data_IF_106646716166
#
_entry.id   IF_106646716166
#
_cell.length_a   1.000
_cell.length_b   1.000
_cell.length_c   1.000
_cell.angle_alpha   90.00
_cell.angle_beta   90.00
_cell.angle_gamma   90.00
#
_symmetry.space_group_name_H-M   'P 1'
#
loop_
_entity.id
_entity.type
_entity.pdbx_description
1 polymer ?
#
# COMPACT_ATOMS: atom_id res chain seq x y z
N UNK A 1 -28.94 7.69 -24.48
CA UNK A 1 -27.53 7.20 -24.15
C UNK A 1 -27.40 6.14 -23.43
N UNK A 2 -26.92 4.76 -24.34
CA UNK A 2 -26.94 3.52 -23.27
C UNK A 2 -25.71 3.77 -22.26
N UNK A 3 -26.18 3.52 -20.94
CA UNK A 3 -24.74 3.51 -20.08
C UNK A 3 -23.49 2.16 -20.40
N UNK A 4 -22.80 2.93 -20.52
CA UNK A 4 -21.58 1.93 -20.70
C UNK A 4 -21.35 1.15 -19.63
N UNK A 5 -21.78 0.23 -19.94
CA UNK A 5 -21.66 -1.29 -18.76
C UNK A 5 -19.90 -1.70 -18.76
N UNK A 6 -19.44 -1.04 -17.98
CA UNK A 6 -18.14 -1.73 -17.55
C UNK A 6 -18.28 -3.46 -17.35
N UNK A 7 -17.25 -3.94 -17.97
CA UNK A 7 -17.06 -5.32 -17.40
C UNK A 7 -16.62 -5.28 -15.70
N UNK A 8 -16.19 -5.91 -15.11
CA UNK A 8 -16.11 -6.29 -13.55
C UNK A 8 -14.40 -6.40 -13.67
N UNK A 9 -14.32 -6.56 -14.75
CA UNK A 9 -12.56 -6.36 -14.51
C UNK A 9 -12.08 -4.89 -14.93
N UNK A 10 -12.51 -4.37 -15.99
CA UNK A 10 -12.85 -2.92 -16.05
C UNK A 10 -12.36 -2.39 -14.68
N UNK A 11 -14.04 -2.13 -14.14
CA UNK A 11 -13.81 -1.49 -13.07
C UNK A 11 -13.07 -2.00 -11.78
N UNK A 12 -12.26 -3.64 -11.99
CA UNK A 12 -11.65 -3.63 -10.82
C UNK A 12 -9.62 -2.58 -11.02
N UNK A 13 -10.00 -3.03 -12.52
CA UNK A 13 -8.81 -1.85 -12.81
C UNK A 13 -8.73 -0.84 -12.74
N UNK A 14 -10.52 0.32 -13.14
CA UNK A 14 -10.21 1.52 -12.24
C UNK A 14 -9.84 1.72 -11.39
N UNK A 15 -10.72 0.78 -10.25
CA UNK A 15 -10.62 1.13 -9.03
C UNK A 15 -8.91 1.17 -8.12
N UNK A 16 -8.10 0.26 -9.06
CA UNK A 16 -7.18 -0.15 -8.49
C UNK A 16 -5.95 0.99 -8.87
N UNK A 17 -6.40 1.64 -10.26
CA UNK A 17 -5.50 2.73 -10.82
C UNK A 17 -5.97 4.13 -9.56
N UNK A 18 -7.31 4.47 -9.70
CA UNK A 18 -7.52 5.55 -8.68
C UNK A 18 -7.24 5.33 -6.86
N UNK A 19 -7.04 4.06 -6.80
CA UNK A 19 -6.07 3.93 -5.08
C UNK A 19 -4.76 4.23 -5.15
N UNK A 20 -4.23 3.55 -6.12
CA UNK A 20 -2.08 4.16 -6.64
C UNK A 20 -2.26 5.91 -7.27
N UNK A 21 -3.83 6.94 -7.51
CA UNK A 21 -3.69 7.99 -7.30
C UNK A 21 -3.37 8.75 -6.17
N UNK A 22 -4.32 8.33 -5.45
CA UNK A 22 -4.57 8.57 -4.12
C UNK A 22 -3.43 8.58 -2.86
N UNK A 23 -3.07 7.02 -2.64
CA UNK A 23 -2.29 6.75 -1.80
C UNK A 23 -1.19 7.63 -1.72
N UNK A 24 -0.26 8.08 -2.84
CA UNK A 24 0.75 8.57 -2.64
C UNK A 24 0.42 10.00 -2.25
N UNK A 25 -0.65 10.81 -1.96
CA UNK A 25 -1.02 12.16 -1.24
C UNK A 25 -1.39 11.78 0.21
N UNK A 26 -1.31 10.67 0.66
CA UNK A 26 -1.10 9.92 1.99
C UNK A 26 0.13 10.58 2.35
N UNK A 27 1.38 10.04 1.46
CA UNK A 27 2.02 9.70 1.79
C UNK A 27 3.27 10.58 2.31
N UNK A 28 2.67 11.63 0.88
CA UNK A 28 3.30 13.19 0.60
C UNK A 28 3.25 13.96 1.98
N UNK A 29 1.39 13.80 2.18
CA UNK A 29 1.41 13.88 3.83
C UNK A 29 2.38 13.31 5.05
N UNK A 30 2.49 12.67 5.05
CA UNK A 30 2.95 12.01 6.12
C UNK A 30 4.73 12.37 5.94
N UNK A 31 5.12 12.59 4.81
CA UNK A 31 6.55 13.02 4.43
C UNK A 31 6.46 14.78 4.76
N UNK A 32 5.59 15.58 4.72
CA UNK A 32 5.27 16.79 4.87
C UNK A 32 5.58 16.88 6.77
N UNK A 33 4.71 16.53 7.16
CA UNK A 33 4.59 16.40 8.70
C UNK A 33 5.54 15.71 9.26
N UNK A 34 6.41 14.54 8.66
CA UNK A 34 7.95 14.58 8.80
C UNK A 34 8.81 15.77 8.82
N UNK A 35 8.87 16.17 7.91
CA UNK A 35 9.61 17.66 8.01
C UNK A 35 9.05 18.89 8.36
N UNK A 36 7.84 18.54 9.30
CA UNK A 36 7.32 20.00 10.37
C UNK A 36 7.73 19.44 11.31
N UNK A 37 8.78 17.98 11.58
CA UNK A 37 8.87 17.29 13.14
C UNK A 37 8.24 17.06 14.02
N UNK A 38 7.21 16.50 12.52
CA UNK A 38 6.04 15.34 13.75
C UNK A 38 6.98 13.78 13.68
N UNK A 39 7.00 13.38 14.94
CA UNK A 39 7.28 11.80 15.02
C UNK A 39 6.51 10.90 14.08
N UNK A 40 7.41 9.48 13.66
CA UNK A 40 6.92 8.67 12.88
C UNK A 40 5.79 7.97 13.01
N UNK A 41 5.29 7.98 14.53
CA UNK A 41 4.69 7.23 15.16
C UNK A 41 3.41 8.05 15.82
N UNK A 42 4.05 8.86 15.72
CA UNK A 42 2.26 9.88 15.67
C UNK A 42 2.00 9.92 14.08
N UNK A 43 2.19 9.96 13.72
CA UNK A 43 2.27 10.01 11.69
C UNK A 43 1.21 8.76 11.75
N UNK A 44 1.87 7.83 12.28
CA UNK A 44 1.18 6.64 11.72
C UNK A 44 -0.02 6.68 12.48
N UNK A 45 -0.10 7.22 14.15
CA UNK A 45 -1.42 6.99 14.43
C UNK A 45 -2.43 8.02 14.22
N UNK A 46 -1.89 9.01 13.27
CA UNK A 46 -2.73 10.14 12.89
C UNK A 46 -3.39 9.56 11.82
N UNK A 47 -2.51 8.93 10.95
CA UNK A 47 -3.27 8.41 9.79
C UNK A 47 -4.11 7.83 10.10
N UNK A 48 -4.15 6.44 11.31
CA UNK A 48 -5.56 6.04 11.73
C UNK A 48 -6.23 6.31 12.17
N UNK A 49 -6.05 7.12 13.16
CA UNK A 49 -6.93 7.60 14.03
C UNK A 49 -8.22 8.52 12.88
N UNK A 50 -7.03 9.47 12.91
CA UNK A 50 -7.94 10.38 11.60
C UNK A 50 -9.16 9.62 10.24
N UNK A 51 -8.23 8.26 10.14
CA UNK A 51 -9.37 7.78 8.79
C UNK A 51 -10.56 6.90 9.79
N UNK A 52 -10.01 6.63 10.54
CA UNK A 52 -10.91 5.95 12.14
C UNK A 52 -12.28 7.29 12.32
N UNK A 53 -11.82 8.19 12.65
CA UNK A 53 -13.03 9.19 13.11
C UNK A 53 -13.56 9.70 11.73
N UNK A 54 -13.11 9.70 10.75
CA UNK A 54 -13.57 10.36 9.32
C UNK A 54 -14.57 9.11 8.49
N UNK A 55 -14.75 7.83 9.34
CA UNK A 55 -15.30 6.71 9.04
C UNK A 55 -17.02 6.65 9.98
N UNK A 56 -16.45 7.19 11.03
CA UNK A 56 -17.44 7.47 12.09
C UNK A 56 -18.97 8.08 11.82
N UNK A 57 -18.92 8.97 11.32
CA UNK A 57 -20.55 9.66 10.57
C UNK A 57 -20.68 8.65 9.36
N UNK A 58 -20.38 8.03 8.72
CA UNK A 58 -20.85 7.15 7.35
C UNK A 58 -21.33 5.96 7.85
N UNK A 59 -20.60 5.68 9.32
CA UNK A 59 -21.55 4.39 9.89
C UNK A 59 -22.88 4.90 10.38
N UNK A 60 -22.95 5.74 11.05
CA UNK A 60 -23.94 6.33 11.41
C UNK A 60 -25.08 6.78 10.86
N UNK A 61 -24.90 7.17 9.38
CA UNK A 61 -25.65 6.89 7.90
C UNK A 61 -26.23 6.15 7.15
N UNK A 62 -25.29 4.60 7.46
CA UNK A 62 -25.55 3.33 7.32
C UNK A 62 -26.16 2.28 8.23
N UNK A 63 -27.95 2.18 7.73
CA UNK A 63 -28.41 0.79 8.89
C UNK A 63 -27.52 -0.16 9.11
N UNK A 64 -27.47 -0.50 10.37
CA UNK A 64 -27.73 -1.51 11.21
C UNK A 64 -26.11 -2.35 11.29
N UNK A 65 -25.70 -2.82 10.29
CA UNK A 65 -24.43 -3.95 10.29
C UNK A 65 -23.29 -3.14 10.18
N UNK A 66 -22.70 -2.14 10.01
CA UNK A 66 -21.39 -1.32 9.56
C UNK A 66 -20.79 -1.11 10.98
N UNK A 67 -21.56 -1.41 12.25
CA UNK A 67 -20.27 -1.84 13.55
C UNK A 67 -20.48 -2.85 13.44
N UNK A 68 -21.07 -3.94 13.18
CA UNK A 68 -21.00 -5.19 13.02
C UNK A 68 -19.63 -5.71 13.29
N UNK A 69 -18.71 -6.20 13.56
CA UNK A 69 -17.89 -6.80 13.37
C UNK A 69 -17.29 -7.90 12.07
N UNK A 70 -16.60 -7.73 11.35
CA UNK A 70 -16.44 -7.92 10.04
C UNK A 70 -16.52 -9.93 10.46
N UNK A 71 -16.92 -10.74 9.10
CA UNK A 71 -16.34 -12.19 9.23
C UNK A 71 -14.90 -12.53 8.99
N UNK A 72 -14.28 -13.37 9.52
CA UNK A 72 -12.73 -13.75 9.75
C UNK A 72 -12.34 -12.61 10.57
N UNK A 73 -12.79 -12.69 11.72
CA UNK A 73 -11.75 -11.74 12.17
C UNK A 73 -10.42 -11.77 12.96
N UNK A 74 -9.89 -13.12 12.86
CA UNK A 74 -8.56 -13.43 12.77
C UNK A 74 -7.80 -12.62 11.69
N UNK A 75 -8.22 -12.95 11.06
CA UNK A 75 -7.52 -13.03 9.29
C UNK A 75 -7.28 -11.47 9.27
N UNK A 76 -8.56 -10.59 9.64
CA UNK A 76 -9.00 -9.13 9.58
C UNK A 76 -8.36 -8.78 10.66
N UNK A 77 -7.81 -8.77 11.88
CA UNK A 77 -6.93 -8.41 12.44
C UNK A 77 -5.24 -8.47 12.40
N UNK A 78 -4.90 -10.00 11.41
CA UNK A 78 -3.66 -9.86 11.10
C UNK A 78 -3.43 -9.29 10.14
N UNK A 79 -3.92 -9.12 9.12
CA UNK A 79 -3.84 -8.15 8.28
C UNK A 79 -4.13 -6.26 8.19
N UNK A 80 -4.76 -5.85 9.42
CA UNK A 80 -4.64 -4.79 9.98
C UNK A 80 -3.15 -4.43 10.65
N UNK A 81 -2.75 -5.58 11.49
CA UNK A 81 -1.33 -5.21 12.13
C UNK A 81 -0.08 -5.57 11.02
N UNK A 82 -0.35 -6.22 9.85
CA UNK A 82 0.57 -5.99 8.89
C UNK A 82 0.48 -5.27 8.17
N UNK A 83 -0.94 -4.46 8.01
CA UNK A 83 -1.11 -2.80 7.43
C UNK A 83 -0.53 -1.84 8.54
N UNK A 84 -0.47 -1.74 10.07
CA UNK A 84 -0.03 -0.95 11.21
C UNK A 84 1.68 -1.21 10.63
N UNK A 85 2.06 -2.22 10.75
CA UNK A 85 3.47 -2.75 10.39
C UNK A 85 4.33 -1.88 9.20
N UNK A 86 3.59 -2.20 8.17
CA UNK A 86 3.61 -1.57 6.87
C UNK A 86 4.01 0.06 7.13
N UNK A 87 2.98 0.92 7.37
CA UNK A 87 2.56 1.52 7.49
C UNK A 87 3.70 2.55 8.52
N UNK A 88 4.01 1.59 9.27
CA UNK A 88 5.27 3.02 10.41
C UNK A 88 6.52 2.52 10.00
N UNK A 89 7.15 1.54 9.16
CA UNK A 89 8.12 1.34 9.04
C UNK A 89 8.60 2.23 7.31
N UNK A 90 7.31 2.06 6.61
CA UNK A 90 7.44 3.00 5.40
C UNK A 90 7.60 4.39 5.82
N UNK A 91 6.81 5.07 7.29
CA UNK A 91 6.84 6.54 7.78
C UNK A 91 8.25 6.43 8.52
N UNK A 92 8.89 5.27 9.10
CA UNK A 92 10.02 5.59 9.32
C UNK A 92 11.21 5.43 8.51
N UNK A 93 10.92 5.18 7.20
CA UNK A 93 12.24 5.33 6.37
C UNK A 93 11.75 6.67 5.37
N UNK A 94 10.64 7.03 5.59
CA UNK A 94 10.28 8.26 4.45
C UNK A 94 10.91 9.58 5.32
N UNK A 95 11.53 9.54 6.52
CA UNK A 95 12.49 10.41 7.13
C UNK A 95 13.76 10.58 6.86
N UNK A 96 14.39 9.55 6.44
CA UNK A 96 15.99 9.63 5.43
C UNK A 96 15.70 9.65 3.96
N UNK A 97 14.57 9.42 3.12
CA UNK A 97 14.64 8.70 2.12
C UNK A 97 13.77 9.64 0.74
N UNK A 98 13.86 10.04 -0.28
CA UNK A 98 13.16 10.82 -1.24
C UNK A 98 11.89 9.91 -0.98
N UNK A 99 10.79 10.22 -1.35
CA UNK A 99 9.40 9.74 -1.54
C UNK A 99 9.14 8.37 -2.51
N UNK A 100 10.13 9.63 -3.66
CA UNK A 100 9.69 8.58 -4.97
C UNK A 100 10.95 6.91 -4.32
N UNK A 101 12.21 7.34 -3.77
CA UNK A 101 13.27 6.48 -3.96
C UNK A 101 12.57 5.70 -2.90
N UNK A 102 12.00 6.06 -1.51
CA UNK A 102 11.41 5.29 -0.93
C UNK A 102 10.47 4.07 -1.01
N UNK A 103 9.38 4.72 -2.29
CA UNK A 103 8.47 3.90 -2.73
C UNK A 103 9.41 2.78 -3.70
N UNK A 104 9.87 3.27 -4.62
CA UNK A 104 10.77 2.35 -5.51
C UNK A 104 11.47 0.96 -5.15
N UNK A 105 12.16 1.00 -3.81
CA UNK A 105 12.91 0.10 -2.78
C UNK A 105 11.26 -0.19 -1.97
N UNK A 106 9.82 0.22 -1.99
CA UNK A 106 8.83 -0.53 -1.61
C UNK A 106 8.47 -1.60 -2.49
N UNK A 107 8.33 -1.44 -3.89
CA UNK A 107 7.91 -1.97 -4.73
C UNK A 107 8.37 -3.52 -4.87
N UNK A 108 9.62 -3.55 -4.28
CA UNK A 108 9.99 -5.19 -3.68
C UNK A 108 7.99 -5.93 -3.13
N UNK A 109 7.49 -5.52 -2.76
CA UNK A 109 6.96 -6.08 -2.08
C UNK A 109 5.39 -6.96 -3.32
N UNK A 110 5.44 -6.54 -3.95
CA UNK A 110 5.18 -7.60 -5.52
C UNK A 110 5.40 -8.88 -5.73
N UNK A 111 6.98 -8.76 -5.73
CA UNK A 111 7.99 -9.85 -5.21
C UNK A 111 7.80 -10.94 -4.13
N UNK A 112 7.18 -10.36 -3.40
CA UNK A 112 7.62 -11.08 -2.07
C UNK A 112 6.06 -11.60 -2.04
N UNK A 113 5.11 -10.71 -2.48
CA UNK A 113 3.61 -11.36 -3.04
C UNK A 113 3.42 -12.95 -3.51
N UNK A 114 4.25 -12.64 -4.65
CA UNK A 114 4.44 -13.45 -5.51
C UNK A 114 5.34 -14.89 -5.31
N UNK A 115 6.54 -14.47 -4.44
CA UNK A 115 6.93 -15.73 -4.13
C UNK A 115 6.07 -16.26 -2.52
N UNK A 116 5.60 -15.89 -1.78
CA UNK A 116 4.41 -16.29 -0.86
C UNK A 116 3.25 -16.80 -1.04
N UNK A 117 2.68 -16.25 -2.51
CA UNK A 117 1.73 -16.57 -2.74
C UNK A 117 1.46 -18.46 -2.71
N UNK A 118 1.84 -19.02 -2.78
CA UNK A 118 1.90 -20.80 -3.12
C UNK A 118 1.89 -20.90 -1.66
N UNK A 119 2.53 -20.68 -0.92
CA UNK A 119 2.54 -20.98 0.60
C UNK A 119 0.98 -20.48 0.75
N UNK A 120 0.02 -19.65 0.82
CA UNK A 120 -0.87 -19.27 1.02
C UNK A 120 -2.07 -19.57 -0.14
N UNK A 121 -2.41 -19.65 -1.19
CA UNK A 121 -3.04 -19.59 -2.19
C UNK A 121 -3.00 -21.53 -2.52
N UNK A 122 -2.14 -22.20 -2.78
CA UNK A 122 -1.59 -23.61 -2.98
C UNK A 122 -1.19 -23.94 -4.47
N UNK A 123 -0.94 -22.27 -5.32
CA UNK A 123 -0.24 -22.47 -6.96
C UNK A 123 1.28 -22.41 -6.51
N UNK A 124 1.92 -23.45 -7.00
CA UNK A 124 3.60 -23.40 -7.14
C UNK A 124 4.04 -22.86 -8.44
N UNK A 125 4.92 -21.84 -8.67
CA UNK A 125 5.56 -21.00 -9.56
C UNK A 125 6.70 -22.00 -10.17
N UNK A 126 5.88 -21.76 -11.42
CA UNK A 126 7.19 -22.06 -12.53
C UNK A 126 8.33 -21.67 -12.80
N UNK A 127 9.80 -21.91 -12.63
CA UNK A 127 10.44 -21.47 -13.10
C UNK A 127 10.70 -19.98 -13.44
N UNK A 128 10.25 -19.90 -14.65
CA UNK A 128 10.11 -18.52 -15.04
C UNK A 128 9.70 -17.35 -14.13
N UNK A 129 8.86 -17.52 -13.33
CA UNK A 129 8.62 -16.38 -12.47
C UNK A 129 9.66 -16.44 -11.69
N UNK A 130 10.09 -17.48 -10.95
CA UNK A 130 11.41 -17.25 -9.89
C UNK A 130 12.74 -16.61 -10.89
N UNK A 131 12.71 -16.69 -12.10
CA UNK A 131 13.60 -15.88 -12.70
C UNK A 131 13.10 -14.35 -13.14
N UNK A 132 11.96 -13.79 -13.03
CA UNK A 132 11.30 -12.81 -12.89
C UNK A 132 11.47 -12.16 -11.54
N UNK A 133 11.36 -12.80 -10.92
CA UNK A 133 11.37 -12.31 -9.39
C UNK A 133 12.77 -11.82 -8.75
N UNK A 134 13.65 -12.59 -9.33
CA UNK A 134 15.28 -12.64 -9.21
C UNK A 134 15.62 -10.97 -9.63
N UNK A 135 15.33 -11.28 -11.27
CA UNK A 135 15.29 -10.10 -11.94
C UNK A 135 14.82 -8.86 -11.11
N UNK A 136 13.45 -8.38 -11.23
CA UNK A 136 13.16 -7.59 -10.21
C UNK A 136 14.06 -7.60 -8.49
N UNK A 137 14.15 -8.39 -8.51
CA UNK A 137 14.99 -7.95 -7.19
C UNK A 137 16.29 -7.23 -7.10
N UNK A 138 16.91 -7.99 -8.12
CA UNK A 138 18.07 -7.53 -8.67
C UNK A 138 17.94 -5.93 -9.24
N UNK A 139 16.56 -5.15 -9.74
CA UNK A 139 16.03 -3.44 -10.26
C UNK A 139 15.90 -3.48 -8.27
N UNK A 140 15.50 -3.77 -8.06
CA UNK A 140 15.62 -2.88 -6.37
C UNK A 140 16.83 -3.10 -5.61
N UNK A 141 17.87 -3.49 -6.09
CA UNK A 141 18.95 -3.21 -5.39
C UNK A 141 19.75 -2.33 -6.04
N UNK A 142 19.49 -1.99 -7.28
CA UNK A 142 19.99 -0.56 -8.22
C UNK A 142 19.84 0.71 -7.34
N UNK A 143 18.20 0.25 -7.31
CA UNK A 143 17.71 1.82 -6.19
C UNK A 143 18.27 1.87 -5.09
N UNK A 144 18.20 0.28 -3.94
CA UNK A 144 18.77 0.83 -2.64
C UNK A 144 20.49 1.05 -2.40
N UNK A 145 21.29 0.56 -3.41
CA UNK A 145 22.49 1.34 -3.50
C UNK A 145 23.22 0.67 -2.20
N UNK A 146 23.39 -0.42 -1.84
CA UNK A 146 24.33 -1.00 -0.66
C UNK A 146 25.33 -1.11 -1.34
N UNK A 147 26.05 0.46 -0.41
CA UNK A 147 27.97 0.76 -0.56
C UNK A 147 28.15 -0.25 0.74
N UNK A 148 29.34 -0.14 0.82
CA UNK A 148 31.05 -0.37 1.69
C UNK A 148 30.30 -0.07 3.07
N UNK A 149 29.71 1.01 3.20
CA UNK A 149 29.04 2.08 4.19
C UNK A 149 27.93 1.49 4.77
N UNK A 150 27.08 0.30 4.34
CA UNK A 150 26.63 -0.49 4.51
C UNK A 150 24.78 -0.08 4.44
N UNK A 151 23.58 -0.46 4.13
CA UNK A 151 22.33 0.40 4.38
C UNK A 151 21.79 0.96 4.85
N UNK A 152 21.07 1.74 4.88
CA UNK A 152 20.77 3.40 5.66
C UNK A 152 20.08 2.79 6.09
N UNK A 153 20.15 2.93 7.43
CA UNK A 153 18.27 2.50 8.51
C UNK A 153 16.68 3.00 7.98
N UNK A 154 17.18 3.65 7.41
CA UNK A 154 15.25 4.44 6.35
C UNK A 154 14.85 2.89 5.39
N UNK A 155 16.00 2.55 4.40
CA UNK A 155 16.13 1.07 3.51
C UNK A 155 15.42 -0.29 4.52
N UNK A 156 16.31 -0.30 5.75
CA UNK A 156 15.89 -1.14 6.58
C UNK A 156 14.54 -1.46 6.89
N UNK A 157 13.91 -0.17 7.23
CA UNK A 157 12.68 0.02 7.21
C UNK A 157 11.78 -0.33 6.63
N UNK A 158 11.93 0.80 5.32
CA UNK A 158 11.19 0.50 4.03
C UNK A 158 10.86 -0.85 3.51
N UNK A 159 12.13 -1.60 3.61
CA UNK A 159 12.39 -3.24 3.32
C UNK A 159 11.51 -3.91 4.10
N UNK A 160 11.38 -4.47 5.48
CA UNK A 160 10.00 -4.79 6.57
C UNK A 160 8.96 -4.30 6.39
N UNK A 161 8.73 -2.40 5.91
CA UNK A 161 7.54 -2.53 5.44
C UNK A 161 6.90 -3.36 3.98
N UNK A 162 7.65 -3.53 3.35
CA UNK A 162 7.17 -3.99 2.11
C UNK A 162 6.95 -5.79 2.34
N UNK A 163 7.71 -6.25 3.10
CA UNK A 163 7.18 -7.46 3.94
C UNK A 163 6.17 -7.34 4.39
N UNK A 164 5.48 -6.33 5.33
CA UNK A 164 4.36 -6.05 6.19
C UNK A 164 3.55 -6.11 5.36
N UNK A 165 3.98 -5.15 4.06
CA UNK A 165 2.35 -5.00 2.81
C UNK A 165 2.49 -5.92 1.81
N UNK A 166 3.39 -6.88 1.73
CA UNK A 166 2.82 -7.90 0.72
C UNK A 166 2.22 -9.33 1.91
N UNK A 167 2.24 -9.18 3.03
CA UNK A 167 1.24 -9.85 3.80
C UNK A 167 -0.43 -9.10 3.60
N UNK A 168 -0.24 -7.95 4.41
CA UNK A 168 -1.40 -7.18 3.90
C UNK A 168 -2.22 -7.40 2.89
N UNK A 169 -1.47 -7.15 1.66
CA UNK A 169 -1.85 -7.99 0.38
C UNK A 169 -2.55 -9.45 -0.47
N UNK A 170 -1.68 -9.93 0.77
CA UNK A 170 -2.00 -11.83 0.58
C UNK A 170 -3.23 -12.05 1.28
N UNK A 171 -3.87 -11.34 2.71
CA UNK A 171 -4.37 -11.44 3.47
C UNK A 171 -5.79 -10.74 2.81
N UNK A 172 -5.66 -9.68 2.40
CA UNK A 172 -6.36 -8.79 1.41
C UNK A 172 -7.44 -9.79 0.71
N UNK A 173 -6.62 -10.24 -0.45
CA UNK A 173 -6.68 -11.07 -1.08
C UNK A 173 -7.84 -12.24 -0.72
N UNK A 174 -6.91 -13.23 0.23
CA UNK A 174 -7.81 -14.07 1.11
C UNK A 174 -9.42 -13.75 1.16
N UNK A 175 -9.45 -12.99 1.92
CA UNK A 175 -10.88 -12.44 2.27
C UNK A 175 -11.69 -11.66 1.63
N UNK A 176 -11.33 -11.45 0.00
CA UNK A 176 -11.84 -10.51 -0.29
C UNK A 176 -13.29 -11.19 -1.16
N UNK A 177 -14.64 -10.12 -0.97
CA UNK A 177 -16.10 -10.73 -1.08
C UNK A 177 -16.31 -10.99 -0.24
N UNK A 178 -15.71 -11.42 0.76
CA UNK A 178 -16.54 -12.61 1.93
C UNK A 178 -17.40 -11.22 3.28
N UNK A 179 -17.26 -9.96 2.75
CA UNK A 179 -17.98 -9.08 3.57
C UNK A 179 -17.84 -7.65 3.44
N UNK A 180 -18.57 -7.41 3.97
CA UNK A 180 -18.82 -5.64 3.18
C UNK A 180 -17.52 -4.79 3.42
N UNK A 181 -17.26 -4.10 2.27
CA UNK A 181 -15.53 -3.03 2.23
C UNK A 181 -15.48 -2.42 3.51
N UNK A 182 -16.73 -1.89 3.74
CA UNK A 182 -16.60 -0.56 4.94
C UNK A 182 -16.75 -1.28 6.12
N UNK A 183 -17.10 -2.59 6.49
CA UNK A 183 -16.91 -2.85 7.83
C UNK A 183 -15.10 -3.43 8.10
N UNK A 184 -14.85 -3.96 6.73
CA UNK A 184 -13.31 -4.02 6.70
C UNK A 184 -12.21 -2.93 7.10
N UNK A 185 -13.11 -2.17 6.29
CA UNK A 185 -12.31 -0.59 6.18
C UNK A 185 -12.26 -0.12 7.58
N UNK A 186 -13.19 0.65 8.69
CA UNK A 186 -13.27 0.59 9.82
C UNK A 186 -12.81 -0.03 10.72
N UNK A 187 -12.90 -1.64 10.79
CA UNK A 187 -12.05 -2.42 11.45
C UNK A 187 -10.90 -2.53 11.47
N UNK A 188 -9.85 -2.23 10.05
CA UNK A 188 -8.85 -1.93 9.90
C UNK A 188 -8.63 -0.59 10.71
N UNK A 189 -9.32 0.54 10.31
CA UNK A 189 -8.96 1.61 10.64
C UNK A 189 -8.95 1.54 12.45
N UNK A 190 -10.09 0.79 13.03
CA UNK A 190 -9.90 1.20 14.25
C UNK A 190 -9.25 0.02 15.33
N UNK A 191 -8.82 -0.74 14.46
CA UNK A 191 -7.71 -1.81 15.49
C UNK A 191 -6.08 -0.78 14.99
N UNK A 192 -6.07 -0.47 13.77
CA UNK A 192 -4.81 0.21 13.62
C UNK A 192 -4.92 1.40 14.69
N UNK A 193 -5.94 2.35 14.89
CA UNK A 193 -6.04 3.76 15.61
C UNK A 193 -5.63 3.16 17.35
N UNK A 194 -6.74 2.06 17.82
CA UNK A 194 -6.21 1.23 19.00
C UNK A 194 -5.07 0.83 19.32
N UNK A 195 -4.12 0.49 18.73
CA UNK A 195 -2.96 -0.18 18.78
C UNK A 195 -1.87 0.83 18.26
N UNK A 196 -1.64 2.00 17.60
CA UNK A 196 -0.81 2.87 17.68
C UNK A 196 -1.38 3.94 18.63
N UNK A 197 -2.13 3.84 19.54
CA UNK A 197 -2.86 5.30 20.40
C UNK A 197 -2.13 4.34 21.89
N UNK A 198 -1.45 2.94 22.26
CA UNK A 198 -0.51 2.65 22.88
C UNK A 198 0.96 2.94 23.08
N UNK A 199 1.62 3.28 21.74
CA UNK A 199 2.48 3.76 21.52
C UNK A 199 2.22 5.20 21.53
N UNK A 200 1.47 6.46 21.47
CA UNK A 200 1.34 7.47 21.37
C UNK A 200 1.96 8.29 22.36
N UNK A 201 1.53 7.67 23.83
CA UNK A 201 2.13 8.35 24.75
C UNK A 201 3.60 9.28 25.14
N UNK A 202 4.14 7.90 24.23
CA UNK A 202 5.96 8.42 24.60
C UNK A 202 6.42 8.72 23.14
N UNK A 203 5.36 9.63 22.06
CA UNK A 203 5.30 10.24 20.54
C UNK A 203 5.06 11.61 20.70
N UNK A 204 3.92 11.82 21.32
CA UNK A 204 3.23 12.86 21.61
C UNK A 204 4.03 13.63 21.13
N UNK A 205 3.01 14.81 19.72
CA UNK A 205 3.69 16.48 20.02
C UNK A 205 1.87 16.55 19.82
N UNK A 206 2.02 18.15 20.12
CA UNK A 206 -0.01 18.80 19.36
C UNK A 206 0.43 19.07 18.45
N UNK A 207 -0.71 18.69 17.71
CA UNK A 207 -0.74 19.07 16.49
C UNK A 207 -0.73 20.39 16.17
N UNK A 208 -0.12 21.08 15.66
CA UNK A 208 -0.56 22.53 15.09
C UNK A 208 -1.43 22.77 14.34
N UNK A 209 -1.97 23.95 13.82
CA UNK A 209 -3.41 24.22 13.08
C UNK A 209 -2.82 23.47 11.51
N UNK A 210 -1.53 23.71 11.23
CA UNK A 210 -0.83 23.06 9.39
C UNK A 210 -0.56 22.28 9.81
N UNK A 211 -0.63 21.39 10.96
CA UNK A 211 -0.11 20.07 10.67
C UNK A 211 -1.75 19.21 11.08
N UNK A 212 -2.68 20.04 11.28
CA UNK A 212 -3.67 19.46 11.59
C UNK A 212 -4.42 18.78 10.21
N UNK A 213 -4.35 20.01 9.19
CA UNK A 213 -5.00 20.05 7.87
C UNK A 213 -4.22 18.79 6.94
N UNK A 214 -2.96 18.14 7.40
CA UNK A 214 -2.35 17.55 7.03
C UNK A 214 -2.77 15.89 7.67
N UNK A 215 -3.18 16.02 9.21
CA UNK A 215 -3.44 14.41 9.25
C UNK A 215 -4.91 14.18 8.72
N UNK A 216 -6.18 15.29 8.58
CA UNK A 216 -6.91 15.22 8.31
C UNK A 216 -6.92 14.30 6.41
N UNK A 217 -6.07 15.84 5.67
CA UNK A 217 -5.67 15.42 4.16
C UNK A 217 -5.34 13.74 4.08
N UNK A 218 -4.27 13.42 5.55
CA UNK A 218 -3.77 11.97 5.18
C UNK A 218 -5.26 11.01 5.67
N UNK A 219 -5.87 11.29 6.37
CA UNK A 219 -7.19 10.48 6.74
C UNK A 219 -7.79 10.49 5.75
N UNK A 220 -8.17 11.39 5.16
CA UNK A 220 -9.03 11.26 3.65
C UNK A 220 -8.65 10.37 2.85
N UNK A 221 -7.70 10.65 2.56
CA UNK A 221 -5.99 9.78 1.27
C UNK A 221 -6.48 7.93 1.48
N UNK A 222 -6.39 8.16 3.05
CA UNK A 222 -6.18 6.98 3.45
C UNK A 222 -7.34 6.13 3.56
N UNK A 223 -8.67 6.68 3.88
CA UNK A 223 -9.70 6.47 3.84
C UNK A 223 -10.11 5.89 2.34
N UNK A 224 -10.38 6.69 1.35
CA UNK A 224 -10.36 6.73 0.19
C UNK A 224 -9.35 6.06 -0.67
N UNK A 225 -8.15 5.22 -0.72
CA UNK A 225 -6.95 4.99 -1.08
C UNK A 225 -7.50 3.65 -1.22
N UNK A 226 -7.76 3.19 0.48
CA UNK A 226 -7.73 1.77 0.94
C UNK A 226 -8.89 1.10 0.40
N UNK A 227 -9.97 2.10 0.50
CA UNK A 227 -11.47 1.53 -0.06
C UNK A 227 -11.06 0.82 -1.29
N UNK A 228 -11.26 1.81 -2.21
CA UNK A 228 -10.64 2.02 -3.61
C UNK A 228 -9.80 0.67 -4.18
N UNK A 229 -8.66 0.17 -3.40
CA UNK A 229 -8.06 -0.92 -3.27
C UNK A 229 -9.17 -2.36 -2.88
N UNK A 230 -9.50 -2.21 -1.54
CA UNK A 230 -10.26 -3.28 -1.12
C UNK A 230 -11.55 -3.62 -2.38
N UNK A 231 -12.30 -2.21 -2.62
CA UNK A 231 -13.15 -2.53 -4.28
C UNK A 231 -12.51 -3.30 -4.93
N UNK A 232 -11.37 -2.67 -5.66
CA UNK A 232 -10.59 -3.33 -7.01
C UNK A 232 -10.71 -4.94 -6.37
N UNK A 233 -10.34 -5.68 -5.29
CA UNK A 233 -9.95 -6.64 -5.58
C UNK A 233 -11.38 -7.52 -5.03
N UNK A 234 -12.47 -6.99 -5.09
CA UNK A 234 -13.71 -7.35 -5.43
C UNK A 234 -14.27 -8.04 -6.79
N UNK A 235 -13.72 -7.61 -7.68
CA UNK A 235 -14.37 -6.63 -8.96
C UNK A 235 -12.79 -7.88 -9.97
N UNK A 236 -11.72 -7.80 -9.55
CA UNK A 236 -10.60 -8.25 -10.60
C UNK A 236 -9.73 -9.01 -9.37
N UNK A 237 -9.23 -10.56 -9.99
CA UNK A 237 -8.36 -10.99 -9.56
C UNK A 237 -7.04 -10.49 -9.16
N UNK A 238 -6.28 -10.40 -8.23
CA UNK A 238 -4.28 -10.04 -8.10
C UNK A 238 -3.75 -9.92 -9.26
N UNK A 239 -3.81 -11.27 -10.10
CA UNK A 239 -2.99 -11.33 -11.43
C UNK A 239 -3.54 -10.65 -12.13
N UNK A 240 -4.82 -9.69 -12.30
CA UNK A 240 -5.08 -9.22 -13.11
C UNK A 240 -5.00 -7.74 -13.02
N UNK A 241 -4.67 -7.41 -11.50
CA UNK A 241 -4.46 -5.97 -10.95
C UNK A 241 -2.76 -5.86 -10.98
N UNK A 242 -2.17 -6.74 -10.50
CA UNK A 242 -0.67 -6.75 -10.48
C UNK A 242 0.37 -5.85 -11.27
N UNK A 243 -0.09 -5.73 -12.88
CA UNK A 243 0.52 -4.49 -13.16
C UNK A 243 0.47 -2.85 -13.23
N UNK A 244 -0.43 -3.03 -12.78
CA UNK A 244 -1.71 -1.62 -12.61
C UNK A 244 -1.07 -0.86 -11.25
N UNK A 245 -0.47 -2.11 -10.17
CA UNK A 245 0.23 -1.34 -8.84
C UNK A 245 1.31 -0.36 -9.02
N UNK A 246 2.49 -0.55 -10.14
CA UNK A 246 3.28 0.30 -10.76
C UNK A 246 2.69 1.59 -10.72
N UNK A 247 1.59 1.72 -11.35
CA UNK A 247 1.26 3.13 -11.54
C UNK A 247 1.42 4.22 -10.17
N UNK A 248 1.61 3.80 -9.02
CA UNK A 248 1.38 4.05 -8.05
C UNK A 248 2.92 5.13 -8.12
N UNK A 249 4.11 4.82 -8.93
CA UNK A 249 5.10 5.06 -8.71
C UNK A 249 4.83 6.38 -9.78
N UNK A 250 4.41 6.81 -10.73
CA UNK A 250 4.08 7.76 -11.23
C UNK A 250 3.26 8.90 -10.48
N UNK A 251 2.24 8.80 -9.35
CA UNK A 251 1.76 9.42 -8.87
C UNK A 251 2.37 10.39 -7.41
N UNK A 252 3.21 9.10 -7.05
CA UNK A 252 4.79 9.26 -5.89
C UNK A 252 5.53 9.95 -6.51
N UNK A 253 6.20 9.97 -7.88
CA UNK A 253 7.61 11.00 -8.45
C UNK A 253 6.80 12.15 -8.74
N UNK A 254 5.36 12.39 -9.19
CA UNK A 254 4.48 13.83 -9.18
C UNK A 254 4.91 14.63 -8.66
N UNK A 255 4.07 14.14 -7.14
CA UNK A 255 3.97 14.72 -5.74
C UNK A 255 5.78 14.68 -5.13
N UNK A 256 6.45 13.86 -5.93
CA UNK A 256 7.49 14.08 -4.90
C UNK A 256 8.92 15.32 -5.38
N UNK A 257 8.44 15.33 -6.98
CA UNK A 257 8.61 16.81 -7.33
C UNK A 257 7.77 18.13 -7.19
N UNK A 258 6.79 18.18 -7.11
CA UNK A 258 5.82 19.20 -7.32
C UNK A 258 5.64 19.64 -5.72
N UNK A 259 5.66 18.91 -4.68
CA UNK A 259 6.06 19.19 -3.11
C UNK A 259 6.90 19.33 -2.30
N UNK A 260 8.09 18.23 -2.88
CA UNK A 260 9.57 18.35 -2.61
C UNK A 260 10.65 18.42 -2.88
N UNK A 261 10.36 18.86 -4.24
CA UNK A 261 11.20 19.20 -5.23
C UNK A 261 12.51 18.07 -5.48
N UNK A 262 12.19 16.62 -5.29
CA UNK A 262 12.81 15.84 -4.81
C UNK A 262 12.28 14.76 -6.32
N UNK A 263 13.78 14.97 -7.71
CA UNK A 263 13.25 13.97 -8.37
C UNK A 263 14.19 12.73 -8.33
N UNK A 264 13.45 11.35 -8.93
CA UNK A 264 14.85 10.30 -8.80
C UNK A 264 15.73 10.33 -9.75
N UNK A 265 16.99 9.84 -9.52
CA UNK A 265 17.86 10.00 -10.09
C UNK A 265 18.70 8.90 -11.44
N UNK A 266 18.86 8.83 -12.57
CA UNK A 266 18.92 8.00 -13.20
C UNK A 266 19.25 6.51 -12.94
N UNK A 267 19.48 6.13 -11.77
CA UNK A 267 19.89 4.40 -11.53
C UNK A 267 18.66 4.41 -10.96
N UNK A 268 18.12 5.51 -9.76
CA UNK A 268 16.52 5.38 -9.14
C UNK A 268 15.58 4.77 -10.95
N UNK A 269 15.63 4.89 -11.70
CA UNK A 269 15.07 5.28 -12.79
C UNK A 269 15.22 3.89 -13.86
N UNK A 270 16.75 3.32 -13.56
CA UNK A 270 16.78 2.42 -14.21
C UNK A 270 16.41 1.01 -13.48
N UNK A 271 16.22 0.93 -12.06
CA UNK A 271 15.70 0.08 -11.23
C UNK A 271 14.50 0.09 -11.31
N UNK A 272 13.73 0.97 -11.33
CA UNK A 272 12.34 1.24 -11.26
C UNK A 272 12.16 0.49 -12.90
N UNK A 273 12.37 1.01 -14.31
CA UNK A 273 12.21 0.27 -14.99
C UNK A 273 12.45 -1.56 -15.15
N UNK A 274 13.74 -1.73 -14.54
CA UNK A 274 13.26 -3.20 -14.05
C UNK A 274 12.52 -3.98 -13.23
N UNK A 275 11.95 -3.26 -12.01
CA UNK A 275 11.19 -3.91 -11.29
C UNK A 275 9.89 -3.85 -12.04
N UNK A 276 9.83 -2.43 -12.82
CA UNK A 276 8.27 -2.88 -13.17
C UNK A 276 7.93 -3.62 -14.66
N UNK A 277 9.10 -3.64 -15.58
CA UNK A 277 9.27 -4.54 -16.55
C UNK A 277 9.22 -6.17 -15.81
N UNK A 278 9.32 -6.16 -14.81
CA UNK A 278 9.43 -8.09 -14.21
C UNK A 278 8.27 -8.32 -13.91
N UNK A 279 7.58 -7.26 -13.18
CA UNK A 279 6.44 -7.37 -12.95
C UNK A 279 5.45 -7.49 -13.65
N UNK A 280 5.30 -6.45 -14.85
CA UNK A 280 4.74 -6.44 -15.83
C UNK A 280 4.92 -8.18 -16.64
N UNK A 281 5.90 -8.30 -17.11
CA UNK A 281 6.16 -9.49 -17.18
C UNK A 281 5.45 -10.91 -16.92
N UNK A 282 5.38 -10.92 -15.16
CA UNK A 282 5.07 -11.87 -14.23
C UNK A 282 3.39 -11.97 -14.54
N UNK A 283 2.51 -10.74 -14.52
CA UNK A 283 1.37 -10.39 -14.79
C UNK A 283 0.78 -11.10 -16.24
N UNK A 284 1.65 -10.81 -16.86
CA UNK A 284 0.82 -11.08 -18.25
C UNK A 284 1.05 -12.67 -18.83
N UNK A 285 2.04 -13.08 -18.10
CA UNK A 285 2.32 -14.50 -18.67
C UNK A 285 1.15 -15.31 -17.52
N UNK A 286 0.78 -15.02 -16.32
CA UNK A 286 -0.06 -15.22 -15.51
C UNK A 286 -1.62 -15.83 -16.45
N UNK A 287 -1.95 -14.62 -17.13
CA UNK A 287 -3.03 -14.67 -17.90
C UNK A 287 -2.86 -15.41 -18.54
N UNK A 288 -2.22 -15.63 -19.72
CA UNK A 288 -1.49 -16.85 -21.16
C UNK A 288 -2.06 -18.00 -20.35
N UNK A 289 -1.06 -18.41 -19.17
CA UNK A 289 -1.61 -20.12 -19.01
C UNK A 289 -2.83 -20.18 -18.40
N UNK A 290 -3.44 -19.01 -18.01
CA UNK A 290 -4.94 -19.44 -17.35
C UNK A 290 -5.98 -19.17 -18.59
N UNK A 291 -5.57 -18.96 -20.03
CA UNK A 291 -6.27 -18.54 -21.02
C UNK A 291 -6.38 -19.83 -21.63
N UNK A 292 -4.89 -20.61 -22.12
CA UNK A 292 -4.30 -22.04 -22.35
C UNK A 292 -4.89 -23.17 -21.79
N UNK A 293 -5.44 -22.75 -20.21
CA UNK A 293 -6.14 -23.84 -19.67
C UNK A 293 -7.51 -23.77 -19.46
N UNK A 294 -8.52 -23.32 -20.92
CA UNK A 294 -10.33 -23.45 -20.58
C UNK A 294 -9.80 -23.82 -22.70
#
# INVERSE_FOLDING_TARGET
>A
MSAVVLSDRAKGILFFLAAWAVIPVMDACAKALGNMNYPSLMITWGRFAFSFVLLLPLLMGRRRNAFSLPPDKGTQTLRALCLVLATTGFYMGLRTLPLADALAIYLIYPFIVNALSPMVLGEMPGFRRWAAIAVGFMGSLLVIRPGFDGVPLGTVFILGAAVAFAGYNLLTRRIAGRGDPWQTLVFQAGVGAALTSLVLPFTWRGPELDGLVLFVSMGVAATAGHYLLIRAYDYAPAPVLAPFGYFEIISAVALGYFVFGDFPDALTWAGVAVIVSSGVYIGFRERASADDAL
#
